data_IF_856904376952
#
_entry.id   IF_856904376952
#
_cell.length_a   1.000
_cell.length_b   1.000
_cell.length_c   1.000
_cell.angle_alpha   90.00
_cell.angle_beta   90.00
_cell.angle_gamma   90.00
#
_symmetry.space_group_name_H-M   'P 1'
#
loop_
_entity.id
_entity.type
_entity.pdbx_description
1 polymer ?
#
# COMPACT_ATOMS: atom_id res chain seq x y z
N UNK A 1 1.07 12.49 14.89
CA UNK A 1 1.66 11.94 13.95
C UNK A 1 1.23 13.06 12.90
N UNK A 2 2.11 13.07 11.78
CA UNK A 2 2.09 14.33 10.66
C UNK A 2 0.54 13.60 9.64
N UNK A 3 -0.33 15.01 9.57
CA UNK A 3 -1.30 14.93 8.62
C UNK A 3 -1.28 14.01 7.36
N UNK A 4 -0.19 14.31 7.01
CA UNK A 4 0.39 13.64 5.56
C UNK A 4 0.71 11.78 5.62
N UNK A 5 1.32 11.81 6.99
CA UNK A 5 2.12 10.31 7.30
C UNK A 5 -0.01 9.80 7.78
N UNK A 6 -0.64 10.05 8.21
CA UNK A 6 -2.58 9.91 8.41
C UNK A 6 -2.64 9.56 6.91
N UNK A 7 -2.81 10.71 6.33
CA UNK A 7 -3.35 10.20 5.07
C UNK A 7 -2.26 9.17 4.20
N UNK A 8 -1.35 8.93 4.17
CA UNK A 8 -0.79 7.83 3.08
C UNK A 8 -1.50 6.48 3.72
N UNK A 9 -1.40 6.44 5.84
CA UNK A 9 -1.60 5.31 6.08
C UNK A 9 -3.10 5.11 6.18
N UNK A 10 -3.95 5.94 5.85
CA UNK A 10 -5.21 5.59 5.58
C UNK A 10 -5.51 5.16 4.04
N UNK A 11 -4.52 5.33 2.87
CA UNK A 11 -4.66 4.78 1.59
C UNK A 11 -4.30 3.88 1.58
N UNK A 12 -2.81 3.40 2.54
CA UNK A 12 -2.38 2.12 2.26
C UNK A 12 -3.29 1.14 2.90
N UNK A 13 -4.25 1.50 3.95
CA UNK A 13 -5.22 0.76 4.67
C UNK A 13 -6.12 0.22 3.37
N UNK A 14 -6.80 1.19 2.68
CA UNK A 14 -7.55 1.30 1.95
C UNK A 14 -7.07 -0.13 0.65
N UNK A 15 -5.63 -0.23 0.36
CA UNK A 15 -5.30 -0.60 -0.69
C UNK A 15 -5.11 -2.16 -0.44
N UNK A 16 -4.71 -2.06 1.21
CA UNK A 16 -4.90 -3.70 1.93
C UNK A 16 -6.28 -4.51 2.10
N UNK A 17 -7.23 -3.41 2.13
CA UNK A 17 -8.32 -4.04 2.00
C UNK A 17 -9.06 -4.69 0.97
N UNK A 18 -8.84 -3.85 -0.20
CA UNK A 18 -8.80 -4.62 -1.87
C UNK A 18 -7.94 -5.84 -1.74
N UNK A 19 -7.07 -6.67 -1.55
CA UNK A 19 -5.88 -7.46 -1.31
C UNK A 19 -6.92 -8.34 -0.62
N UNK A 20 -7.40 -8.25 0.56
CA UNK A 20 -8.19 -9.33 2.03
C UNK A 20 -9.37 -9.43 1.28
N UNK A 21 -10.45 -8.67 0.50
CA UNK A 21 -11.72 -8.93 0.05
C UNK A 21 -11.56 -9.87 -0.99
N UNK A 22 -11.37 -11.44 -0.02
CA UNK A 22 -11.75 -12.65 -0.82
C UNK A 22 -13.07 -12.95 -1.93
N UNK A 23 -13.92 -12.40 -1.46
CA UNK A 23 -15.13 -12.23 -2.27
C UNK A 23 -15.41 -11.26 -3.51
N UNK A 24 -14.46 -10.81 -3.78
CA UNK A 24 -14.21 -9.85 -4.65
C UNK A 24 -12.76 -10.22 -5.62
N UNK A 25 -13.15 -9.91 -6.89
CA UNK A 25 -11.93 -10.11 -7.85
C UNK A 25 -10.45 -9.51 -7.06
N UNK A 26 -9.68 -8.90 -7.16
CA UNK A 26 -8.46 -8.12 -6.71
C UNK A 26 -8.90 -6.98 -7.64
N UNK A 27 -9.02 -5.57 -7.32
CA UNK A 27 -9.06 -4.84 -8.07
C UNK A 27 -7.84 -3.96 -8.00
N UNK A 28 -7.26 -4.08 -8.65
CA UNK A 28 -5.73 -3.79 -9.31
C UNK A 28 -5.75 -2.63 -9.62
N UNK A 29 -6.67 -1.89 -10.05
CA UNK A 29 -7.05 -0.44 -10.33
C UNK A 29 -7.28 0.10 -9.14
N UNK A 30 -7.98 -0.08 -8.73
CA UNK A 30 -8.50 0.63 -7.30
C UNK A 30 -6.92 0.61 -6.05
N UNK A 31 -6.22 -0.61 -5.94
CA UNK A 31 -4.78 -0.75 -5.36
C UNK A 31 -3.77 0.39 -5.81
N UNK A 32 -3.82 0.50 -7.31
CA UNK A 32 -2.66 1.14 -8.14
C UNK A 32 -2.92 2.91 -7.86
N UNK A 33 -4.24 3.40 -7.53
CA UNK A 33 -4.74 5.03 -7.53
C UNK A 33 -3.76 5.22 -6.15
N UNK A 34 -4.73 4.09 -5.03
CA UNK A 34 -4.26 4.79 -3.94
C UNK A 34 -2.35 4.73 -3.74
N UNK A 35 -1.67 3.46 -4.06
CA UNK A 35 -0.52 3.39 -4.54
C UNK A 35 0.03 4.75 -4.65
N UNK A 36 -0.02 4.99 -5.86
CA UNK A 36 0.33 6.06 -6.92
C UNK A 36 0.24 7.43 -5.67
N UNK A 37 -0.97 7.69 -5.30
CA UNK A 37 -0.87 9.05 -4.58
C UNK A 37 -0.13 8.97 -3.34
N UNK A 38 -0.14 7.68 -2.33
CA UNK A 38 0.72 7.56 -2.15
C UNK A 38 2.14 7.47 -1.78
N UNK A 39 2.81 7.28 -3.11
CA UNK A 39 3.41 7.72 -3.58
C UNK A 39 4.40 9.27 -3.87
N UNK A 40 2.91 9.52 -4.07
CA UNK A 40 3.50 11.55 -4.35
C UNK A 40 3.50 11.94 -3.20
N UNK A 41 3.17 11.68 -2.10
CA UNK A 41 2.50 12.50 -0.74
C UNK A 41 4.00 11.87 -0.39
N UNK A 42 4.88 10.57 -0.29
CA UNK A 42 6.41 10.60 -0.11
C UNK A 42 7.34 11.33 -0.89
N UNK A 43 6.96 11.50 -1.89
CA UNK A 43 7.99 12.16 -2.90
C UNK A 43 7.66 14.02 -2.00
N UNK A 44 6.65 14.50 -1.80
CA UNK A 44 6.52 15.83 -1.92
C UNK A 44 6.45 15.97 -0.27
N UNK A 45 6.53 15.29 0.60
CA UNK A 45 6.31 15.74 2.01
C UNK A 45 6.86 14.80 3.28
N UNK A 46 7.51 13.85 2.85
CA UNK A 46 8.57 13.10 3.58
C UNK A 46 9.63 12.41 2.86
N UNK A 47 10.25 12.95 2.07
CA UNK A 47 11.96 12.62 1.67
C UNK A 47 12.95 11.79 2.65
N UNK A 48 12.13 12.11 3.86
CA UNK A 48 13.42 11.14 4.96
C UNK A 48 12.47 9.80 4.81
N UNK A 49 11.89 9.19 3.95
CA UNK A 49 10.96 7.98 4.94
C UNK A 49 11.17 7.63 3.23
N UNK A 50 12.00 8.01 2.34
CA UNK A 50 12.27 6.70 1.23
C UNK A 50 12.70 5.67 0.83
N UNK A 51 12.53 4.99 1.68
CA UNK A 51 12.81 3.07 1.95
C UNK A 51 11.64 2.74 2.18
N UNK A 52 10.17 3.41 3.00
CA UNK A 52 9.09 3.09 2.64
C UNK A 52 8.37 2.95 1.36
N UNK A 53 8.71 4.22 0.88
CA UNK A 53 8.60 4.45 -0.78
C UNK A 53 9.03 3.71 -1.69
N UNK A 54 10.52 2.58 -1.61
CA UNK A 54 10.66 1.52 -2.52
C UNK A 54 9.78 0.59 -2.12
N UNK A 55 10.03 0.13 -1.10
CA UNK A 55 8.86 -1.10 -0.60
C UNK A 55 7.98 -0.77 -1.04
N UNK A 56 7.24 0.36 -1.11
CA UNK A 56 5.63 0.24 -1.59
C UNK A 56 5.78 0.11 -3.32
N UNK A 57 6.84 0.73 -3.96
CA UNK A 57 6.72 0.17 -5.46
C UNK A 57 7.09 -1.19 -5.63
N UNK A 58 8.11 -1.49 -4.87
CA UNK A 58 8.39 -3.05 -4.76
C UNK A 58 7.04 -3.95 -4.77
N UNK A 59 6.01 -3.48 -4.06
CA UNK A 59 4.50 -3.98 -3.80
C UNK A 59 3.90 -3.73 -4.94
N UNK A 60 3.62 -2.87 -5.86
CA UNK A 60 2.93 -2.60 -6.84
C UNK A 60 3.23 -3.26 -7.97
N UNK A 61 4.54 -3.45 -8.07
CA UNK A 61 4.88 -3.90 -9.48
C UNK A 61 4.51 -5.99 -8.95
N UNK A 62 4.21 -6.29 -7.65
CA UNK A 62 3.80 -7.51 -7.60
C UNK A 62 2.48 -7.97 -7.95
N UNK A 63 1.27 -6.69 -7.99
CA UNK A 63 0.29 -6.83 -8.08
C UNK A 63 -0.17 -7.72 -9.36
N UNK A 64 -0.04 -7.75 -10.63
CA UNK A 64 -0.49 -8.69 -11.27
C UNK A 64 0.17 -9.88 -11.16
N UNK A 65 1.06 -10.74 -10.33
CA UNK A 65 1.51 -11.66 -10.23
C UNK A 65 0.31 -12.25 -9.00
N UNK A 66 -0.05 -11.71 -8.25
CA UNK A 66 -0.57 -11.99 -6.99
C UNK A 66 -2.57 -12.20 -7.36
N UNK A 67 -2.85 -11.20 -8.39
CA UNK A 67 -4.30 -10.88 -8.58
C UNK A 67 -5.06 -12.62 -8.82
N UNK A 68 -4.88 -13.48 -9.17
CA UNK A 68 -5.93 -14.28 -8.93
C UNK A 68 -5.08 -15.46 -7.61
N UNK A 69 -4.25 -15.40 -7.21
CA UNK A 69 -3.72 -16.05 -5.90
C UNK A 69 -4.59 -15.31 -4.73
N UNK A 70 -5.00 -15.90 -4.06
CA UNK A 70 -5.85 -15.73 -2.55
C UNK A 70 -4.84 -15.92 -1.61
N UNK A 71 -4.23 -16.70 -1.48
CA UNK A 71 -3.30 -17.00 -0.73
C UNK A 71 -1.93 -15.78 -0.61
N UNK A 72 -1.40 -15.24 -2.05
CA UNK A 72 -0.46 -14.44 -2.20
C UNK A 72 -1.40 -13.22 -2.09
N UNK A 73 -2.50 -12.94 -2.51
CA UNK A 73 -3.43 -11.44 -2.26
C UNK A 73 -2.87 -11.18 -0.85
N UNK A 74 -3.43 -12.50 0.32
CA UNK A 74 -3.61 -12.06 1.65
C UNK A 74 -2.60 -11.35 2.29
N UNK A 75 -1.22 -12.44 2.05
CA UNK A 75 0.34 -12.22 2.19
C UNK A 75 1.00 -10.53 1.68
N UNK A 76 0.15 -10.38 0.48
CA UNK A 76 0.29 -8.55 0.10
C UNK A 76 -0.67 -7.95 0.55
N UNK A 77 -1.50 -8.43 1.09
CA UNK A 77 -1.84 -7.27 2.28
C UNK A 77 -1.69 -6.98 3.25
N UNK A 78 -1.61 -8.20 3.62
CA UNK A 78 -0.68 -8.17 4.95
C UNK A 78 1.23 -6.92 5.11
N UNK A 79 1.30 -7.37 4.02
CA UNK A 79 2.44 -6.54 3.84
C UNK A 79 2.68 -5.03 3.71
N UNK A 80 1.30 -4.36 2.69
CA UNK A 80 0.79 -3.03 2.80
C UNK A 80 0.41 -2.45 4.35
N UNK A 81 0.03 -3.59 4.66
CA UNK A 81 -0.72 -2.96 6.22
C UNK A 81 0.71 -2.83 7.13
N UNK A 82 1.76 -4.00 7.37
CA UNK A 82 2.96 -3.48 7.42
C UNK A 82 3.87 -2.47 7.71
N UNK A 83 3.68 -1.92 6.41
CA UNK A 83 3.94 -0.77 5.83
C UNK A 83 3.38 0.42 6.24
N UNK A 84 1.90 0.40 6.54
CA UNK A 84 1.15 1.73 7.03
C UNK A 84 1.40 1.50 8.19
N UNK A 85 1.86 0.67 9.13
CA UNK A 85 1.88 0.75 10.93
C UNK A 85 3.01 1.12 10.92
N UNK A 86 4.71 0.78 10.14
CA UNK A 86 5.68 1.94 10.39
C UNK A 86 5.54 3.27 10.10
N UNK A 87 4.72 4.06 8.93
CA UNK A 87 4.69 5.20 9.25
C UNK A 87 3.82 6.08 10.32
N UNK A 88 3.61 5.35 11.50
CA UNK A 88 2.80 5.97 13.08
C UNK A 88 3.95 5.75 14.12
N UNK A 89 5.13 5.24 13.85
CA UNK A 89 6.37 4.52 14.64
C UNK A 89 7.40 5.12 14.25
N UNK A 90 7.41 6.09 13.24
CA UNK A 90 8.76 7.05 12.28
C UNK A 90 8.24 8.54 12.47
#
# INVERSE_FOLDING_TARGET
MNRTKLNIKMDLLRVAKTALDLKNPFNTTVADVFIDKAKLEFENNLQNDMELKKELVAYQNQMLNIANDNLQRIRWGEKVMTLASRLGTI
#
